data_IF_235769019293
#
_entry.id   IF_235769019293
#
_cell.length_a   1.000
_cell.length_b   1.000
_cell.length_c   1.000
_cell.angle_alpha   90.00
_cell.angle_beta   90.00
_cell.angle_gamma   90.00
#
_symmetry.space_group_name_H-M   'P 1'
#
loop_
_entity.id
_entity.type
_entity.pdbx_description
1 polymer ?
#
# COMPACT_ATOMS: atom_id res chain seq x y z
N UNK A 1 12.17 2.97 64.42
CA UNK A 1 11.54 3.42 64.10
C UNK A 1 11.87 3.83 62.69
N UNK A 2 11.18 2.94 61.85
CA UNK A 2 11.55 3.33 60.46
C UNK A 2 9.85 3.59 59.49
N UNK A 3 9.79 4.61 58.99
CA UNK A 3 8.74 5.37 58.08
C UNK A 3 8.81 4.20 56.71
N UNK A 4 7.82 3.28 56.32
CA UNK A 4 7.92 2.80 55.11
C UNK A 4 7.06 4.39 54.09
N UNK A 5 7.35 4.67 53.04
CA UNK A 5 6.68 5.23 51.68
C UNK A 5 6.05 4.58 51.31
N UNK A 6 4.88 4.78 51.13
CA UNK A 6 4.04 4.13 49.92
C UNK A 6 4.35 4.68 49.02
N UNK A 7 4.51 4.40 47.78
CA UNK A 7 4.51 5.11 46.49
C UNK A 7 3.40 4.18 45.62
N UNK A 8 2.30 5.35 45.27
CA UNK A 8 1.19 5.35 44.78
C UNK A 8 1.51 4.90 43.10
N UNK A 9 1.36 4.06 42.46
CA UNK A 9 1.25 4.10 41.14
C UNK A 9 -0.08 4.74 40.52
N UNK A 10 0.69 5.53 39.98
CA UNK A 10 -0.64 6.64 39.01
C UNK A 10 -1.27 5.97 37.80
N UNK A 11 -2.34 5.50 37.00
CA UNK A 11 -2.30 4.96 36.29
C UNK A 11 -2.10 5.80 34.85
N UNK A 12 -1.29 5.56 34.01
CA UNK A 12 -1.28 6.99 32.51
C UNK A 12 -2.85 6.09 31.95
N UNK A 13 -3.69 7.03 31.63
CA UNK A 13 -4.93 6.73 31.55
C UNK A 13 -4.32 7.35 30.22
N UNK A 14 -4.27 6.40 28.61
CA UNK A 14 -3.79 6.96 27.62
C UNK A 14 -5.08 7.78 26.37
N UNK A 15 -5.22 9.20 26.41
CA UNK A 15 -5.71 9.80 26.02
C UNK A 15 -5.63 9.57 24.22
N UNK A 16 -7.10 9.20 23.91
CA UNK A 16 -7.00 8.92 22.18
C UNK A 16 -7.72 10.54 22.06
N UNK A 17 -6.55 10.84 21.35
CA UNK A 17 -6.61 12.60 20.66
C UNK A 17 -7.39 12.57 19.27
N UNK A 18 -8.26 12.76 19.22
CA UNK A 18 -8.73 13.04 17.92
C UNK A 18 -8.73 13.31 16.88
N UNK A 19 -7.93 13.04 15.67
CA UNK A 19 -7.43 13.24 14.72
C UNK A 19 -7.40 14.75 13.99
N UNK A 20 -6.61 15.68 14.17
CA UNK A 20 -6.92 16.58 13.08
C UNK A 20 -6.87 16.45 11.44
N UNK A 21 -8.32 17.08 10.91
CA UNK A 21 -8.14 16.98 8.92
C UNK A 21 -8.05 17.86 8.88
N UNK A 22 -7.20 18.55 7.76
CA UNK A 22 -7.31 19.73 6.93
C UNK A 22 -8.26 19.21 6.04
N UNK A 23 -9.36 20.29 5.63
CA UNK A 23 -9.83 19.93 4.31
C UNK A 23 -9.23 21.18 3.20
N UNK A 24 -9.03 20.87 2.16
CA UNK A 24 -8.46 21.61 0.97
C UNK A 24 -9.45 22.00 -0.17
N UNK A 25 -10.26 23.26 -0.34
CA UNK A 25 -11.14 24.12 -1.48
C UNK A 25 -10.30 24.44 -2.28
N UNK A 26 -10.86 25.18 -3.18
CA UNK A 26 -10.08 25.76 -4.54
C UNK A 26 -9.55 27.28 -4.12
N UNK A 27 -9.88 27.48 -2.88
CA UNK A 27 -9.25 28.98 -2.70
C UNK A 27 -8.53 28.82 -0.97
N UNK A 28 -8.37 28.03 -0.34
CA UNK A 28 -7.69 27.63 0.74
C UNK A 28 -7.56 26.36 1.82
N UNK A 29 -6.71 26.24 3.12
CA UNK A 29 -7.07 25.85 3.58
C UNK A 29 -8.00 25.90 5.10
N UNK A 30 -9.07 25.24 5.32
CA UNK A 30 -10.30 25.54 6.49
C UNK A 30 -9.27 24.53 7.64
N UNK A 31 -9.27 25.10 9.17
CA UNK A 31 -9.03 24.33 10.06
C UNK A 31 -10.26 24.35 10.73
N UNK A 32 -10.84 23.10 10.74
CA UNK A 32 -12.00 22.88 11.87
C UNK A 32 -11.42 22.65 12.84
N UNK A 33 -11.74 23.51 14.30
CA UNK A 33 -11.17 23.23 15.18
C UNK A 33 -11.86 21.75 16.41
N UNK A 34 -11.48 21.45 16.78
CA UNK A 34 -11.87 20.18 17.54
C UNK A 34 -12.58 20.79 18.85
N UNK A 35 -14.12 19.81 18.24
CA UNK A 35 -15.25 19.71 19.62
C UNK A 35 -14.63 19.43 20.86
N UNK A 36 -14.92 20.01 21.80
CA UNK A 36 -14.35 19.92 23.53
C UNK A 36 -15.16 18.78 23.54
N UNK A 37 -14.77 17.43 24.69
CA UNK A 37 -14.75 16.69 25.38
C UNK A 37 -16.48 16.43 26.35
N UNK A 38 -17.41 16.33 25.61
CA UNK A 38 -18.65 15.75 26.94
C UNK A 38 -18.37 15.02 27.74
N UNK A 39 -18.32 15.37 29.08
CA UNK A 39 -17.92 14.05 30.27
C UNK A 39 -19.02 14.03 30.36
N UNK A 40 -19.74 12.27 29.87
CA UNK A 40 -20.57 11.30 30.51
C UNK A 40 -20.87 10.98 31.77
N UNK A 41 -21.17 11.66 32.76
CA UNK A 41 -21.73 10.68 34.08
C UNK A 41 -22.25 9.40 34.02
N UNK A 42 -21.66 8.38 34.33
CA UNK A 42 -21.69 7.44 34.13
C UNK A 42 -22.42 6.74 35.49
N UNK A 43 -23.67 7.22 35.96
CA UNK A 43 -24.36 6.62 36.90
C UNK A 43 -25.69 7.24 36.91
N UNK A 44 -26.28 6.69 35.98
CA UNK A 44 -27.86 6.64 36.09
C UNK A 44 -28.52 5.38 35.98
N UNK A 45 -29.27 4.94 36.70
CA UNK A 45 -30.10 4.02 36.87
C UNK A 45 -31.16 2.98 35.58
N UNK A 46 -30.90 1.68 35.78
CA UNK A 46 -31.22 0.98 34.52
C UNK A 46 -32.93 0.63 34.85
N UNK A 47 -33.69 1.98 34.11
CA UNK A 47 -34.92 1.79 33.69
C UNK A 47 -35.36 1.03 32.17
N UNK A 48 -36.17 -0.13 32.12
CA UNK A 48 -36.51 -0.31 30.78
C UNK A 48 -36.33 0.35 29.91
N UNK A 49 -35.57 0.93 29.04
CA UNK A 49 -36.21 2.04 27.87
C UNK A 49 -36.84 1.88 26.84
N UNK A 50 -38.38 1.85 27.34
CA UNK A 50 -39.27 1.65 26.25
C UNK A 50 -38.98 2.59 24.94
N UNK A 51 -38.38 1.46 23.81
CA UNK A 51 -38.23 1.85 22.39
C UNK A 51 -39.59 2.54 22.06
N UNK A 52 -39.23 4.08 21.65
CA UNK A 52 -40.27 5.05 21.22
C UNK A 52 -41.40 4.06 19.80
N UNK A 53 -42.33 4.01 20.40
CA UNK A 53 -43.49 3.16 19.14
C UNK A 53 -43.30 4.38 18.05
N UNK A 54 -43.06 3.95 17.11
CA UNK A 54 -42.96 4.46 15.86
C UNK A 54 -44.30 4.81 15.25
N UNK A 55 -43.87 5.84 14.88
CA UNK A 55 -45.51 7.00 14.95
C UNK A 55 -46.23 6.46 13.25
N UNK A 56 -47.05 6.42 13.22
CA UNK A 56 -47.82 6.13 12.20
C UNK A 56 -47.32 6.64 10.26
N UNK A 57 -47.07 7.62 10.75
CA UNK A 57 -46.23 7.77 9.47
C UNK A 57 -44.63 7.47 9.40
N UNK A 58 -44.10 6.82 10.61
CA UNK A 58 -42.95 6.31 10.22
C UNK A 58 -42.88 4.91 9.88
N UNK A 59 -44.17 4.41 9.95
CA UNK A 59 -44.82 2.97 9.82
C UNK A 59 -44.95 3.11 8.55
N UNK A 60 -45.81 3.76 7.70
CA UNK A 60 -46.27 4.12 6.31
C UNK A 60 -45.00 4.50 6.13
N UNK A 61 -43.90 5.26 6.17
CA UNK A 61 -42.45 5.32 5.40
C UNK A 61 -41.96 3.94 4.89
N UNK A 62 -42.33 3.38 6.10
CA UNK A 62 -41.10 2.30 5.78
C UNK A 62 -42.08 1.00 5.61
N UNK A 63 -43.93 1.20 5.38
CA UNK A 63 -44.18 0.00 4.19
C UNK A 63 -44.07 0.75 2.69
N UNK A 64 -43.72 1.73 2.27
CA UNK A 64 -43.22 2.66 1.14
C UNK A 64 -41.74 1.62 1.07
N UNK A 65 -41.01 1.84 1.40
CA UNK A 65 -39.57 1.50 0.91
C UNK A 65 -39.36 -0.05 -0.06
N UNK A 66 -38.96 0.08 -1.15
CA UNK A 66 -38.89 -1.31 -1.98
C UNK A 66 -37.62 -2.27 -0.97
N UNK A 67 -37.58 -3.54 -1.28
CA UNK A 67 -37.15 -4.87 -0.55
C UNK A 67 -35.52 -4.50 -1.13
N UNK A 68 -34.64 -4.72 0.12
CA UNK A 68 -33.36 -4.71 -0.44
C UNK A 68 -33.20 -6.17 0.02
N UNK A 69 -32.01 -6.83 -1.16
CA UNK A 69 -31.40 -8.37 -0.41
C UNK A 69 -29.95 -8.08 -0.88
N UNK A 70 -29.27 -8.58 0.04
CA UNK A 70 -27.58 -8.19 -0.35
C UNK A 70 -26.71 -9.78 -0.38
N UNK A 71 -26.73 -10.03 -1.43
CA UNK A 71 -26.04 -11.28 -1.67
C UNK A 71 -24.41 -10.95 -1.69
N UNK A 72 -23.30 -12.01 -1.15
CA UNK A 72 -22.15 -12.26 -1.55
C UNK A 72 -21.77 -13.14 -2.73
N UNK A 73 -21.01 -12.42 -3.56
CA UNK A 73 -20.41 -13.00 -4.66
C UNK A 73 -19.59 -14.29 -3.97
N UNK A 74 -19.65 -15.48 -4.46
CA UNK A 74 -18.70 -16.54 -4.06
C UNK A 74 -17.54 -16.58 -5.15
N UNK A 75 -17.11 -17.77 -4.80
CA UNK A 75 -15.64 -18.10 -5.74
C UNK A 75 -16.18 -19.00 -7.15
N UNK A 76 -16.06 -18.34 -8.40
CA UNK A 76 -16.53 -18.85 -9.24
C UNK A 76 -17.86 -18.55 -9.79
N UNK A 77 -18.67 -17.37 -8.69
CA UNK A 77 -19.85 -17.03 -9.55
C UNK A 77 -19.69 -16.21 -10.65
N UNK A 78 -21.03 -16.09 -11.12
CA UNK A 78 -21.63 -15.08 -12.15
C UNK A 78 -22.46 -14.26 -11.53
N UNK A 79 -22.65 -13.25 -12.25
CA UNK A 79 -23.97 -12.24 -11.92
C UNK A 79 -24.84 -12.74 -12.25
N UNK A 80 -25.38 -13.44 -12.77
CA UNK A 80 -26.73 -14.25 -12.71
C UNK A 80 -26.61 -15.50 -11.72
N UNK A 81 -26.29 -16.05 -11.43
CA UNK A 81 -25.53 -16.76 -10.03
C UNK A 81 -26.00 -15.98 -9.02
N UNK A 82 -25.45 -14.89 -8.86
CA UNK A 82 -25.87 -14.12 -7.87
C UNK A 82 -27.29 -13.44 -7.29
N UNK A 83 -27.46 -12.96 -8.55
CA UNK A 83 -29.13 -13.00 -8.91
C UNK A 83 -30.45 -14.04 -8.89
N UNK A 84 -29.59 -14.84 -9.20
CA UNK A 84 -31.17 -16.28 -9.23
C UNK A 84 -30.83 -16.70 -7.83
N UNK A 85 -29.76 -16.41 -6.87
CA UNK A 85 -29.72 -16.58 -5.36
C UNK A 85 -30.78 -15.43 -4.58
N UNK A 86 -30.68 -14.31 -5.54
CA UNK A 86 -31.55 -12.89 -4.69
C UNK A 86 -32.86 -12.94 -5.41
N UNK A 87 -33.14 -14.42 -5.82
CA UNK A 87 -34.86 -14.97 -6.85
C UNK A 87 -35.10 -13.93 -7.69
N UNK A 88 -34.33 -13.83 -8.32
CA UNK A 88 -34.18 -12.79 -9.53
C UNK A 88 -34.63 -13.23 -10.56
N UNK A 89 -35.90 -13.22 -11.89
CA UNK A 89 -36.34 -14.33 -12.80
C UNK A 89 -34.91 -14.45 -14.08
N UNK A 90 -35.13 -15.49 -14.21
CA UNK A 90 -33.84 -15.40 -15.48
C UNK A 90 -33.68 -14.64 -16.56
N UNK A 91 -35.01 -14.12 -16.77
CA UNK A 91 -34.74 -13.30 -18.11
C UNK A 91 -34.58 -11.69 -17.84
N UNK A 92 -35.25 -11.77 -16.82
CA UNK A 92 -34.61 -9.96 -16.12
C UNK A 92 -33.46 -9.65 -15.52
N UNK A 93 -32.98 -10.84 -15.56
CA UNK A 93 -31.02 -11.02 -14.46
C UNK A 93 -30.68 -11.16 -15.93
N UNK A 94 -30.70 -11.80 -17.43
CA UNK A 94 -30.24 -11.38 -18.38
C UNK A 94 -30.04 -9.29 -19.05
N UNK A 95 -31.64 -9.28 -19.24
CA UNK A 95 -31.89 -7.77 -19.43
C UNK A 95 -30.71 -7.06 -18.80
N UNK A 96 -30.86 -6.94 -17.26
CA UNK A 96 -30.17 -6.18 -16.17
C UNK A 96 -28.60 -6.31 -16.58
N UNK A 97 -28.35 -7.82 -17.10
CA UNK A 97 -26.60 -7.98 -16.57
C UNK A 97 -26.36 -7.24 -18.37
N UNK A 98 -27.18 -7.19 -19.43
CA UNK A 98 -26.95 -6.43 -20.63
C UNK A 98 -26.80 -4.99 -20.31
N UNK A 99 -27.69 -4.60 -20.02
CA UNK A 99 -27.90 -3.08 -19.31
C UNK A 99 -26.65 -2.68 -18.25
N UNK A 100 -26.66 -3.69 -17.39
CA UNK A 100 -25.28 -3.14 -16.90
C UNK A 100 -23.65 -2.98 -17.50
N UNK A 101 -23.80 -3.78 -18.62
CA UNK A 101 -22.45 -3.50 -19.68
C UNK A 101 -22.31 -2.43 -20.00
N UNK A 102 -23.06 -1.28 -20.36
CA UNK A 102 -22.74 -0.32 -20.59
C UNK A 102 -21.32 1.06 -19.62
N UNK A 103 -21.92 0.53 -17.97
CA UNK A 103 -21.05 1.23 -17.57
C UNK A 103 -20.44 0.15 -16.06
N UNK A 104 -20.52 -0.89 -16.52
CA UNK A 104 -19.54 -2.15 -15.84
C UNK A 104 -19.48 -3.87 -16.81
N UNK A 105 -17.74 -3.57 -16.74
CA UNK A 105 -17.74 -5.42 -17.29
C UNK A 105 -18.56 -6.64 -15.75
N UNK A 106 -19.27 -6.95 -16.54
CA UNK A 106 -19.40 -8.17 -15.77
C UNK A 106 -18.51 -9.29 -15.08
N UNK A 107 -17.67 -9.28 -16.16
CA UNK A 107 -16.44 -10.17 -15.49
C UNK A 107 -15.29 -9.75 -14.60
N UNK A 108 -15.51 -8.77 -14.33
CA UNK A 108 -14.70 -7.78 -13.20
C UNK A 108 -15.14 -7.73 -11.86
N UNK A 109 -16.53 -8.83 -11.52
CA UNK A 109 -17.24 -9.34 -10.48
C UNK A 109 -15.94 -10.21 -9.81
N UNK A 110 -15.99 -9.67 -8.34
CA UNK A 110 -14.82 -10.55 -7.55
C UNK A 110 -15.61 -11.33 -6.09
N UNK A 111 -14.93 -12.30 -5.94
CA UNK A 111 -15.46 -13.49 -4.93
C UNK A 111 -15.62 -12.45 -3.75
N UNK A 112 -16.33 -12.30 -2.83
CA UNK A 112 -16.06 -11.52 -1.59
C UNK A 112 -17.53 -10.29 -1.73
N UNK A 113 -17.33 -9.79 -3.00
CA UNK A 113 -18.08 -8.78 -3.33
C UNK A 113 -19.48 -8.59 -2.77
N UNK A 114 -19.99 -7.84 -2.46
CA UNK A 114 -21.61 -7.36 -2.10
C UNK A 114 -22.24 -6.74 -3.29
N UNK A 115 -23.39 -7.85 -3.71
CA UNK A 115 -24.57 -7.08 -4.69
C UNK A 115 -25.49 -6.85 -3.86
N UNK A 116 -26.00 -5.46 -4.40
CA UNK A 116 -27.21 -4.96 -3.79
C UNK A 116 -28.62 -4.98 -4.45
N UNK A 117 -29.11 -5.88 -4.39
CA UNK A 117 -30.85 -6.36 -5.14
C UNK A 117 -31.96 -5.28 -4.71
N UNK A 118 -32.54 -5.00 -5.77
CA UNK A 118 -33.70 -3.97 -5.00
C UNK A 118 -35.00 -4.32 -5.54
N UNK A 119 -36.05 -5.05 -4.57
CA UNK A 119 -37.49 -5.14 -5.28
C UNK A 119 -38.55 -4.16 -4.70
N UNK A 120 -39.28 -4.31 -5.91
CA UNK A 120 -40.44 -3.32 -5.91
C UNK A 120 -41.06 -3.84 -4.34
N UNK A 121 -42.23 -2.91 -3.58
CA UNK A 121 -43.03 -4.08 -2.61
C UNK A 121 -43.85 -4.67 -3.01
N UNK A 122 -44.23 -5.55 -2.51
CA UNK A 122 -45.66 -6.55 -3.04
C UNK A 122 -46.84 -5.87 -2.67
N UNK A 123 -47.63 -5.99 -3.94
CA UNK A 123 -49.07 -5.04 -3.53
C UNK A 123 -49.76 -6.12 -2.71
N UNK A 124 -49.28 -7.32 -2.24
CA UNK A 124 -50.31 -8.35 -1.27
C UNK A 124 -49.50 -8.29 -0.05
N UNK A 125 -48.86 -7.40 0.53
CA UNK A 125 -47.60 -7.19 1.74
C UNK A 125 -46.99 -8.43 2.19
N UNK A 126 -46.95 -9.37 1.73
CA UNK A 126 -45.91 -11.03 1.61
C UNK A 126 -44.77 -10.77 0.51
N UNK A 127 -43.71 -10.75 1.21
CA UNK A 127 -42.50 -11.01 0.21
C UNK A 127 -42.19 -9.67 -0.65
N UNK A 128 -41.80 -9.92 -1.82
CA UNK A 128 -41.18 -8.79 -2.58
C UNK A 128 -42.32 -8.94 -3.87
N UNK A 129 -42.28 -7.80 -4.12
CA UNK A 129 -43.15 -7.28 -5.78
C UNK A 129 -41.51 -7.36 -7.08
N UNK A 130 -42.07 -7.12 -7.98
CA UNK A 130 -41.00 -7.60 -9.38
C UNK A 130 -39.73 -6.96 -8.48
N UNK A 131 -38.58 -7.37 -9.98
CA UNK A 131 -37.33 -6.79 -9.93
C UNK A 131 -37.26 -5.45 -10.03
N UNK A 132 -36.57 -4.76 -10.02
CA UNK A 132 -36.29 -3.05 -9.73
C UNK A 132 -34.86 -2.88 -10.38
N UNK A 133 -33.76 -3.39 -9.60
CA UNK A 133 -32.74 -2.83 -9.58
C UNK A 133 -31.66 -3.76 -9.20
N UNK A 134 -30.37 -3.85 -10.09
CA UNK A 134 -29.51 -4.31 -9.08
C UNK A 134 -28.19 -3.07 -8.94
N UNK A 135 -27.58 -3.20 -8.27
CA UNK A 135 -25.90 -2.63 -7.93
C UNK A 135 -24.89 -3.06 -6.92
N UNK A 136 -23.82 -2.31 -7.39
CA UNK A 136 -22.72 -3.26 -6.91
C UNK A 136 -21.61 -1.99 -6.80
N UNK A 137 -20.52 -2.20 -5.55
CA UNK A 137 -19.55 -0.99 -5.82
C UNK A 137 -18.32 -1.40 -7.36
N UNK A 138 -18.20 -0.56 -7.67
CA UNK A 138 -17.15 -1.34 -8.69
C UNK A 138 -16.17 -0.60 -8.22
N UNK A 139 -15.71 0.22 -7.50
CA UNK A 139 -14.91 0.66 -6.69
C UNK A 139 -15.07 1.24 -5.50
N UNK A 140 -14.58 1.88 -4.66
CA UNK A 140 -14.57 2.41 -3.28
C UNK A 140 -15.46 3.23 -3.79
N UNK A 141 -15.80 4.59 -4.39
CA UNK A 141 -16.60 5.95 -4.77
C UNK A 141 -17.59 5.46 -5.76
N UNK A 142 -17.68 4.76 -6.59
CA UNK A 142 -18.19 4.22 -8.04
C UNK A 142 -19.04 2.98 -7.57
N UNK A 143 -20.49 2.95 -7.44
CA UNK A 143 -21.50 2.92 -7.42
C UNK A 143 -21.61 2.26 -9.37
N UNK A 144 -21.91 1.25 -9.26
CA UNK A 144 -22.79 0.92 -10.79
C UNK A 144 -23.87 0.20 -10.25
N UNK A 145 -25.26 0.10 -11.31
CA UNK A 145 -26.42 -0.66 -11.39
C UNK A 145 -26.76 -1.02 -12.67
N UNK A 146 -28.01 -1.77 -12.50
CA UNK A 146 -29.26 -1.58 -13.91
C UNK A 146 -30.04 -1.81 -13.15
N UNK A 147 -31.39 -0.39 -13.95
CA UNK A 147 -32.64 -0.20 -12.82
C UNK A 147 -33.44 -0.20 -13.97
N UNK A 148 -34.56 -0.70 -13.25
CA UNK A 148 -35.94 -0.68 -14.38
C UNK A 148 -36.14 0.56 -14.74
N UNK A 149 -36.45 1.01 -16.28
CA UNK A 149 -36.81 1.99 -16.92
C UNK A 149 -38.50 2.21 -16.78
N UNK A 150 -39.12 3.21 -16.77
CA UNK A 150 -40.28 3.63 -17.29
C UNK A 150 -40.99 2.37 -18.11
N UNK A 151 -40.44 2.25 -19.47
CA UNK A 151 -41.00 1.71 -20.35
C UNK A 151 -40.88 -0.22 -20.24
N UNK A 152 -40.58 -0.98 -18.80
CA UNK A 152 -40.08 -1.90 -18.59
C UNK A 152 -39.46 -2.67 -18.70
N UNK A 153 -38.26 -1.63 -19.37
CA UNK A 153 -36.49 -2.36 -19.60
C UNK A 153 -35.83 -2.09 -18.38
N UNK A 154 -34.10 -2.37 -18.64
CA UNK A 154 -33.20 -2.06 -17.99
C UNK A 154 -32.19 -0.95 -18.46
N UNK A 155 -32.12 -0.11 -17.77
CA UNK A 155 -30.61 1.08 -17.74
C UNK A 155 -29.63 0.74 -17.30
N UNK A 156 -28.23 0.55 -17.65
CA UNK A 156 -27.45 0.86 -16.52
C UNK A 156 -27.08 2.24 -16.33
N UNK A 157 -26.86 2.54 -15.21
CA UNK A 157 -26.99 3.25 -14.09
C UNK A 157 -25.28 3.46 -13.01
N UNK A 158 -24.85 4.59 -13.25
CA UNK A 158 -23.42 4.83 -12.44
C UNK A 158 -23.57 5.87 -11.35
N UNK A 159 -23.31 6.11 -10.23
CA UNK A 159 -23.68 7.07 -9.02
C UNK A 159 -21.74 6.84 -8.23
N UNK A 160 -21.55 8.17 -8.75
CA UNK A 160 -20.35 8.43 -7.40
C UNK A 160 -20.71 8.81 -6.39
N UNK A 161 -20.64 8.18 -5.38
CA UNK A 161 -20.39 8.77 -3.64
C UNK A 161 -19.94 9.98 -3.82
N UNK A 162 -20.50 11.13 -2.86
CA UNK A 162 -19.89 11.87 -2.45
C UNK A 162 -18.76 11.96 -1.13
N UNK A 163 -17.37 12.09 -2.16
CA UNK A 163 -16.36 11.64 -0.54
C UNK A 163 -15.81 13.44 -1.11
N UNK A 164 -15.13 13.87 0.06
CA UNK A 164 -13.99 14.97 0.41
C UNK A 164 -12.61 14.51 -0.13
N UNK A 165 -11.50 15.17 -0.67
CA UNK A 165 -10.38 14.72 -0.77
C UNK A 165 -9.74 15.73 0.31
N UNK A 166 -8.96 15.12 1.04
CA UNK A 166 -8.80 15.80 2.57
C UNK A 166 -6.93 15.38 2.45
N UNK A 167 -6.29 15.96 3.43
CA UNK A 167 -4.97 15.28 3.43
C UNK A 167 -4.33 14.55 4.69
N UNK A 168 -3.78 13.72 5.39
CA UNK A 168 -4.12 12.57 6.36
C UNK A 168 -2.70 13.22 6.97
N UNK A 169 -2.09 13.24 8.17
CA UNK A 169 -0.86 12.98 8.59
C UNK A 169 -0.91 12.17 9.89
N UNK A 170 -0.04 11.00 9.56
CA UNK A 170 0.27 10.06 10.72
C UNK A 170 1.56 9.84 11.30
N UNK A 171 1.99 10.50 12.26
CA UNK A 171 3.58 9.43 12.82
C UNK A 171 3.65 9.10 14.19
N UNK A 172 4.82 8.12 13.86
CA UNK A 172 4.81 7.49 15.34
C UNK A 172 6.30 7.13 15.67
N UNK A 173 6.54 6.00 16.46
CA UNK A 173 7.03 5.35 16.88
C UNK A 173 7.53 3.63 16.92
N UNK A 174 8.32 3.46 15.91
CA UNK A 174 8.41 1.80 15.86
C UNK A 174 8.87 1.10 16.67
N UNK A 175 7.26 -0.10 17.56
CA UNK A 175 8.15 -0.68 18.30
C UNK A 175 8.52 -2.43 17.73
N UNK A 176 7.69 -2.74 16.85
CA UNK A 176 8.17 -4.07 16.70
C UNK A 176 9.35 -4.16 14.85
N UNK A 177 7.74 -3.51 14.10
CA UNK A 177 7.86 -3.31 12.67
C UNK A 177 7.69 -1.81 12.04
N UNK A 178 8.05 -1.76 11.26
CA UNK A 178 7.21 -0.27 10.50
C UNK A 178 5.85 -0.41 9.82
N UNK A 179 5.80 -1.78 9.33
CA UNK A 179 4.37 -2.50 8.76
C UNK A 179 3.13 -1.94 9.95
N UNK A 180 3.73 -2.82 11.39
CA UNK A 180 2.64 -2.63 12.30
C UNK A 180 2.72 -1.42 12.97
N UNK A 181 3.64 -0.54 13.04
CA UNK A 181 3.41 0.05 13.57
C UNK A 181 2.55 1.66 13.43
N UNK A 182 2.87 1.75 11.59
CA UNK A 182 1.98 2.37 10.84
C UNK A 182 0.85 2.26 10.71
N UNK A 183 0.48 0.81 11.11
CA UNK A 183 -0.82 0.02 10.60
C UNK A 183 -1.66 0.45 12.06
N UNK A 184 -1.26 0.51 13.02
CA UNK A 184 -2.01 0.74 14.48
C UNK A 184 -1.80 1.90 14.37
N UNK A 185 -1.38 3.41 13.98
CA UNK A 185 -1.33 4.54 13.60
C UNK A 185 -2.20 5.07 12.83
N UNK A 186 -2.70 3.95 12.02
CA UNK A 186 -3.83 4.43 11.37
C UNK A 186 -4.05 4.60 10.21
N UNK A 187 -2.68 4.12 9.41
CA UNK A 187 -1.62 4.81 8.51
C UNK A 187 -2.89 3.75 7.18
N UNK A 188 -3.39 4.11 6.27
CA UNK A 188 -3.71 3.04 5.60
C UNK A 188 -2.60 1.60 4.80
N UNK A 189 -2.96 0.83 4.49
CA UNK A 189 -1.75 -0.32 4.01
C UNK A 189 -1.57 -0.27 2.89
N UNK A 190 -2.22 0.29 1.94
CA UNK A 190 -2.00 0.77 0.47
C UNK A 190 -0.53 1.90 0.64
N UNK A 191 -1.16 2.79 1.62
CA UNK A 191 0.08 3.70 2.08
C UNK A 191 1.53 3.29 2.79
N UNK A 192 1.00 2.47 3.87
CA UNK A 192 2.52 1.26 4.30
C UNK A 192 3.07 1.10 2.83
N UNK A 193 2.80 0.22 1.98
CA UNK A 193 3.26 -0.64 1.06
C UNK A 193 3.98 0.83 0.24
N UNK A 194 3.38 1.88 -0.24
CA UNK A 194 3.97 2.86 -1.05
C UNK A 194 5.34 3.25 -0.09
N UNK A 195 5.31 3.43 0.73
CA UNK A 195 6.12 4.11 1.86
C UNK A 195 7.18 2.87 2.12
N UNK A 196 6.96 1.65 2.25
CA UNK A 196 8.11 0.26 2.62
C UNK A 196 8.67 0.58 1.02
N UNK A 197 8.09 0.68 -0.22
CA UNK A 197 8.56 0.34 -1.47
C UNK A 197 9.67 1.27 -1.72
N UNK A 198 9.18 3.12 -1.47
CA UNK A 198 10.34 3.63 -1.86
C UNK A 198 11.13 3.81 -0.64
N UNK A 199 10.93 3.42 0.48
CA UNK A 199 12.64 3.28 1.67
C UNK A 199 13.03 2.13 1.13
N UNK A 200 12.85 0.97 0.80
CA UNK A 200 13.50 -0.65 0.46
C UNK A 200 14.74 -0.23 -0.86
N UNK A 201 14.93 0.92 -1.23
CA UNK A 201 16.51 1.22 -1.92
C UNK A 201 17.19 1.68 -1.06
N UNK A 202 17.30 2.37 0.25
CA UNK A 202 18.41 3.07 1.27
C UNK A 202 18.13 2.19 2.53
N UNK A 203 17.46 1.32 3.20
CA UNK A 203 16.52 0.75 4.08
C UNK A 203 16.49 -0.80 4.21
N UNK A 204 17.40 -1.85 4.96
CA UNK A 204 16.60 -2.81 4.96
C UNK A 204 16.15 -2.77 6.38
N UNK A 205 14.89 -3.22 5.93
CA UNK A 205 14.18 -3.00 7.05
C UNK A 205 14.07 -4.35 8.44
N UNK A 206 14.84 -5.60 7.53
CA UNK A 206 15.13 -6.20 8.54
C UNK A 206 16.20 -6.27 9.57
N UNK A 207 17.00 -5.17 9.55
CA UNK A 207 18.47 -4.83 9.95
C UNK A 207 18.73 -3.65 10.12
N UNK A 208 17.87 -2.32 9.75
CA UNK A 208 18.18 -1.02 9.69
C UNK A 208 17.01 -0.56 11.22
N UNK A 209 16.26 -1.11 10.66
CA UNK A 209 15.07 -0.54 11.55
C UNK A 209 14.94 -1.38 13.02
N UNK A 210 14.82 -0.46 14.33
CA UNK A 210 15.13 -0.87 15.51
C UNK A 210 13.60 -0.34 16.51
N UNK A 211 13.92 -0.92 17.32
CA UNK A 211 12.58 -0.44 18.33
C UNK A 211 12.73 0.95 19.13
N UNK A 212 12.14 1.99 18.95
CA UNK A 212 12.83 3.58 19.28
C UNK A 212 12.52 4.47 17.63
N UNK A 213 12.63 3.76 16.62
CA UNK A 213 12.99 4.86 15.47
C UNK A 213 11.78 5.00 15.09
N UNK A 214 11.43 6.28 13.99
CA UNK A 214 10.46 7.05 14.13
C UNK A 214 9.99 7.27 12.54
N UNK A 215 8.57 6.74 12.83
CA UNK A 215 8.15 6.90 10.51
C UNK A 215 7.24 8.48 10.85
N UNK A 216 7.02 9.19 9.81
CA UNK A 216 6.40 10.02 9.82
C UNK A 216 5.78 10.16 8.09
N UNK A 217 4.59 10.27 7.83
CA UNK A 217 3.65 10.05 6.71
C UNK A 217 2.57 11.31 6.01
N UNK A 218 2.84 11.86 5.31
CA UNK A 218 1.89 12.31 4.50
C UNK A 218 0.75 11.92 3.25
N UNK A 219 -0.39 11.51 3.34
CA UNK A 219 -0.84 11.52 2.45
C UNK A 219 -2.25 11.88 1.99
N UNK A 220 -2.74 11.81 0.64
CA UNK A 220 -4.11 12.22 -0.02
C UNK A 220 -4.87 10.92 0.32
N UNK A 221 -6.35 11.30 1.16
CA UNK A 221 -7.63 10.24 1.39
C UNK A 221 -8.57 11.19 0.84
N UNK A 222 -9.49 10.27 0.40
CA UNK A 222 -11.33 10.32 -0.16
C UNK A 222 -12.01 9.95 1.15
N UNK A 223 -12.90 11.19 1.52
CA UNK A 223 -13.37 10.68 2.92
C UNK A 223 -15.03 10.95 2.52
N UNK A 224 -16.06 9.97 3.19
CA UNK A 224 -17.28 10.18 3.55
C UNK A 224 -17.88 11.65 3.78
N UNK A 225 -19.28 11.44 3.41
CA UNK A 225 -20.19 12.46 4.74
C UNK A 225 -19.48 12.50 5.98
N UNK A 226 -19.46 11.71 6.71
CA UNK A 226 -19.23 10.54 7.73
C UNK A 226 -17.64 10.70 8.08
N UNK A 227 -16.90 11.50 7.62
CA UNK A 227 -15.41 11.30 7.93
C UNK A 227 -14.33 9.74 7.89
N UNK A 228 -15.31 8.67 7.53
CA UNK A 228 -14.57 7.96 6.98
C UNK A 228 -13.58 7.57 5.95
N UNK A 229 -12.78 7.22 6.08
CA UNK A 229 -11.78 7.40 5.02
C UNK A 229 -12.46 5.96 3.38
N UNK A 230 -12.71 6.46 2.62
CA UNK A 230 -13.28 5.65 1.75
C UNK A 230 -12.27 4.74 1.19
N UNK A 231 -11.18 5.76 0.31
CA UNK A 231 -9.91 4.98 -0.44
C UNK A 231 -8.81 5.98 0.19
N UNK A 232 -7.74 5.15 -0.04
CA UNK A 232 -6.10 6.28 0.20
C UNK A 232 -6.21 6.69 -1.27
N UNK A 233 -5.41 7.89 -1.22
CA UNK A 233 -5.03 8.81 -2.46
C UNK A 233 -3.64 8.08 -2.41
N UNK A 234 -2.64 9.65 -2.83
CA UNK A 234 -1.09 9.64 -3.27
C UNK A 234 -0.41 9.47 -1.68
N UNK A 235 0.83 9.09 -1.71
CA UNK A 235 1.09 9.65 -0.29
C UNK A 235 2.11 10.70 -1.20
N UNK A 236 2.60 11.69 -0.46
CA UNK A 236 2.87 12.58 -0.45
C UNK A 236 4.26 12.99 0.05
N UNK A 237 4.56 12.41 1.57
CA UNK A 237 5.55 12.72 1.80
C UNK A 237 5.52 11.57 2.51
N UNK A 238 7.18 11.07 2.90
CA UNK A 238 7.33 10.13 3.98
C UNK A 238 8.69 10.35 4.47
N UNK A 239 8.85 10.12 5.82
CA UNK A 239 9.96 10.04 6.80
C UNK A 239 10.43 8.71 7.52
N UNK A 240 11.67 8.28 7.85
CA UNK A 240 11.77 7.21 8.57
C UNK A 240 12.61 7.70 9.54
N UNK A 241 13.03 7.81 11.09
CA UNK A 241 14.52 8.37 11.51
C UNK A 241 14.55 6.89 12.30
N UNK A 242 16.08 6.77 11.79
CA UNK A 242 16.80 5.22 11.76
C UNK A 242 18.08 5.96 12.84
N UNK A 243 18.25 5.36 14.08
CA UNK A 243 18.86 5.31 14.55
C UNK A 243 19.09 6.96 15.17
N UNK A 244 18.23 8.10 15.27
CA UNK A 244 17.80 9.66 14.90
C UNK A 244 18.01 10.00 13.93
N UNK A 245 18.67 9.44 12.35
CA UNK A 245 19.09 9.90 11.52
C UNK A 245 17.66 9.73 10.19
N UNK A 246 16.85 10.77 10.00
CA UNK A 246 16.19 10.63 9.34
C UNK A 246 16.22 10.94 7.54
N UNK A 247 15.38 9.66 7.36
CA UNK A 247 15.60 9.78 5.67
C UNK A 247 14.09 9.79 5.17
N UNK A 248 14.15 11.29 4.64
CA UNK A 248 12.91 11.64 4.38
C UNK A 248 12.73 11.39 2.64
N UNK A 249 11.62 11.85 2.17
CA UNK A 249 11.35 11.79 0.66
C UNK A 249 9.96 12.59 0.24
N UNK A 250 9.57 12.92 -0.81
CA UNK A 250 8.49 14.14 -1.26
C UNK A 250 8.11 13.58 -2.26
N UNK A 251 6.91 13.01 -2.94
CA UNK A 251 6.29 13.09 -3.84
C UNK A 251 6.79 14.24 -4.81
N UNK A 252 7.08 13.84 -5.98
CA UNK A 252 7.44 15.09 -7.01
C UNK A 252 6.63 14.90 -8.71
N UNK A 253 5.96 15.16 -9.28
CA UNK A 253 4.91 14.85 -10.34
C UNK A 253 6.12 15.95 -11.39
N UNK A 254 6.62 15.43 -12.41
CA UNK A 254 7.47 16.48 -13.41
C UNK A 254 6.35 17.29 -14.77
N UNK A 255 5.28 16.69 -14.70
CA UNK A 255 4.52 17.29 -15.36
C UNK A 255 4.38 16.17 -16.84
N UNK A 256 5.20 15.23 -16.93
CA UNK A 256 5.24 13.95 -17.91
C UNK A 256 4.64 12.84 -18.14
N UNK A 257 3.74 12.91 -17.12
CA UNK A 257 3.49 11.59 -16.40
C UNK A 257 4.29 10.94 -15.82
N UNK A 258 5.83 11.25 -15.46
CA UNK A 258 6.01 10.53 -14.50
C UNK A 258 6.26 10.86 -13.11
N UNK A 259 5.72 10.39 -12.05
CA UNK A 259 5.67 10.41 -10.72
C UNK A 259 6.88 9.82 -9.79
N UNK A 260 7.60 10.61 -9.27
CA UNK A 260 8.42 9.95 -8.42
C UNK A 260 9.02 10.23 -7.28
N UNK A 261 9.48 9.51 -6.16
CA UNK A 261 10.19 10.44 -5.00
C UNK A 261 11.35 10.87 -4.74
N UNK A 262 11.79 12.23 -4.27
CA UNK A 262 13.30 12.49 -4.21
C UNK A 262 13.29 13.57 -2.56
N UNK A 263 14.37 12.55 -2.39
CA UNK A 263 15.09 12.98 -1.33
C UNK A 263 15.48 14.77 -1.20
N UNK A 264 15.52 15.39 -0.09
CA UNK A 264 15.62 16.70 0.24
C UNK A 264 16.41 17.71 -0.63
N UNK A 265 17.36 17.05 -1.44
CA UNK A 265 18.62 17.46 -2.40
C UNK A 265 18.13 17.28 -4.03
N UNK A 266 16.54 16.96 -3.97
CA UNK A 266 16.73 16.23 -5.34
C UNK A 266 17.02 15.21 -5.87
N UNK A 267 17.34 14.13 -5.66
CA UNK A 267 17.97 12.93 -5.77
C UNK A 267 16.86 12.02 -5.58
N UNK A 268 16.10 11.55 -6.46
CA UNK A 268 15.69 10.07 -7.03
C UNK A 268 16.16 9.15 -5.66
N UNK A 269 14.63 8.73 -4.58
CA UNK A 269 15.28 7.23 -4.01
C UNK A 269 15.31 6.10 -4.54
N UNK A 270 14.57 6.16 -5.76
CA UNK A 270 14.81 4.96 -6.52
C UNK A 270 16.11 4.74 -7.12
N UNK A 271 17.01 3.54 -6.70
CA UNK A 271 18.10 3.94 -6.97
C UNK A 271 18.34 2.91 -7.89
N UNK A 272 19.49 3.00 -8.91
CA UNK A 272 19.49 2.22 -10.74
C UNK A 272 19.20 0.68 -10.43
N UNK A 273 19.58 0.42 -8.50
CA UNK A 273 19.38 -1.53 -9.06
C UNK A 273 19.15 -1.26 -7.37
N UNK A 274 18.05 -2.55 -7.36
CA UNK A 274 17.75 -3.29 -5.97
C UNK A 274 18.45 -3.75 -5.22
N UNK A 275 19.01 -3.98 -3.61
CA UNK A 275 19.64 -3.74 -3.09
C UNK A 275 19.28 -5.93 -3.34
N UNK A 276 18.11 -6.10 -2.84
CA UNK A 276 17.66 -7.71 -2.58
C UNK A 276 17.14 -7.94 -3.59
N UNK A 277 17.25 -8.98 -4.49
CA UNK A 277 16.21 -8.51 -5.89
C UNK A 277 15.54 -9.85 -5.56
N UNK A 278 14.91 -10.24 -4.51
CA UNK A 278 13.87 -11.65 -3.90
C UNK A 278 13.53 -11.08 -2.75
N UNK A 279 12.41 -11.14 -2.89
CA UNK A 279 12.02 -10.74 -0.85
C UNK A 279 12.23 -11.27 -0.03
N UNK A 280 12.16 -11.30 1.22
CA UNK A 280 12.10 -12.27 2.72
C UNK A 280 13.40 -12.41 2.53
N UNK A 281 14.48 -12.42 1.88
CA UNK A 281 16.06 -12.64 1.47
C UNK A 281 17.11 -12.70 2.79
N UNK A 282 17.39 -13.75 3.39
CA UNK A 282 18.40 -13.68 4.31
C UNK A 282 19.94 -13.51 3.37
N UNK A 283 20.90 -13.20 3.51
CA UNK A 283 22.04 -12.91 3.21
C UNK A 283 23.01 -14.59 4.10
N UNK A 284 22.84 -15.74 3.25
CA UNK A 284 23.21 -17.03 3.85
C UNK A 284 25.01 -16.66 3.37
N UNK A 285 25.33 -16.27 1.94
CA UNK A 285 26.96 -16.19 1.66
C UNK A 285 27.54 -14.87 0.87
N UNK A 286 28.92 -13.71 1.80
CA UNK A 286 28.84 -12.87 1.37
C UNK A 286 29.53 -13.04 0.03
N UNK A 287 30.07 -11.45 -0.38
CA UNK A 287 31.23 -11.43 -1.54
C UNK A 287 32.38 -11.58 -1.07
N UNK A 288 33.31 -12.72 -1.71
CA UNK A 288 34.99 -12.69 -0.84
C UNK A 288 35.71 -13.94 -1.40
N UNK A 289 36.88 -13.93 -0.41
CA UNK A 289 37.33 -15.25 -0.64
C UNK A 289 36.81 -16.12 0.59
N UNK A 290 36.70 -17.89 0.29
CA UNK A 290 35.95 -18.42 1.12
C UNK A 290 36.39 -20.22 0.84
N UNK A 291 36.17 -20.66 2.17
CA UNK A 291 36.57 -22.10 1.79
C UNK A 291 35.28 -22.43 1.10
N UNK A 292 35.26 -23.22 -0.15
CA UNK A 292 34.35 -23.42 -1.01
C UNK A 292 33.92 -24.96 -0.52
N UNK A 293 31.80 -25.13 -0.24
CA UNK A 293 31.92 -26.16 0.45
C UNK A 293 31.81 -26.91 -0.18
N UNK A 294 31.75 -27.54 -1.41
CA UNK A 294 31.54 -28.68 -2.22
C UNK A 294 33.19 -29.14 -2.58
N UNK A 295 34.29 -27.89 -2.76
CA UNK A 295 35.74 -28.40 -3.13
C UNK A 295 36.86 -28.40 -2.68
N UNK A 296 36.71 -27.92 -0.94
CA UNK A 296 37.31 -27.95 -0.05
C UNK A 296 38.13 -27.33 0.16
N UNK A 297 38.19 -25.97 -1.10
CA UNK A 297 39.42 -25.33 -1.16
C UNK A 297 39.20 -23.61 -1.05
N UNK A 298 39.76 -22.87 -0.51
CA UNK A 298 39.76 -21.73 -0.90
C UNK A 298 39.32 -20.78 -2.15
N UNK A 299 38.34 -20.08 -2.64
CA UNK A 299 38.02 -20.02 -3.63
C UNK A 299 36.60 -18.29 -3.30
N UNK A 300 37.56 -17.48 -4.65
CA UNK A 300 36.62 -16.72 -4.66
C UNK A 300 35.14 -16.95 -4.76
N UNK A 301 34.15 -15.82 -4.04
CA UNK A 301 32.69 -16.04 -4.10
C UNK A 301 32.36 -14.48 -4.78
N UNK A 302 32.34 -14.72 -6.08
CA UNK A 302 32.16 -13.43 -7.09
C UNK A 302 30.22 -12.85 -7.10
N UNK A 303 30.09 -12.96 -6.20
CA UNK A 303 28.34 -12.87 -5.43
C UNK A 303 28.42 -12.94 -4.39
N UNK A 304 27.01 -12.79 -4.26
CA UNK A 304 26.13 -12.97 -2.76
C UNK A 304 25.19 -14.25 -3.04
N UNK A 305 24.95 -14.70 -1.97
CA UNK A 305 24.05 -15.59 -1.88
C UNK A 305 22.27 -15.47 -0.79
N UNK A 306 21.90 -15.33 -1.60
CA UNK A 306 20.70 -14.95 -0.61
C UNK A 306 19.56 -16.63 -0.65
N UNK A 307 19.14 -16.99 0.96
CA UNK A 307 18.55 -18.23 1.43
C UNK A 307 17.17 -17.59 1.03
N UNK A 308 16.52 -18.48 0.01
CA UNK A 308 15.18 -18.28 0.35
C UNK A 308 14.25 -19.75 0.05
N UNK A 309 13.18 -20.16 -0.22
CA UNK A 309 12.95 -20.89 -0.58
C UNK A 309 12.62 -21.47 -2.39
N UNK A 310 12.78 -22.28 -2.71
CA UNK A 310 12.66 -22.89 -4.14
C UNK A 310 11.40 -22.05 -4.56
N UNK A 311 11.13 -21.64 -5.71
CA UNK A 311 10.02 -21.02 -6.11
C UNK A 311 9.69 -19.70 -5.73
N UNK A 312 10.57 -19.01 -5.01
CA UNK A 312 10.45 -17.81 -4.61
C UNK A 312 10.81 -16.83 -5.91
N UNK A 313 10.12 -16.01 -6.41
CA UNK A 313 10.04 -14.71 -7.61
C UNK A 313 11.49 -14.21 -7.36
N UNK A 314 12.06 -13.97 -8.60
CA UNK A 314 13.17 -12.99 -8.61
C UNK A 314 13.05 -11.66 -9.51
N UNK A 315 13.21 -10.71 -9.24
CA UNK A 315 13.30 -9.24 -9.66
C UNK A 315 14.09 -8.98 -10.36
N UNK A 316 14.39 -8.50 -11.44
CA UNK A 316 15.23 -7.38 -12.17
C UNK A 316 15.96 -6.62 -11.20
N UNK A 317 16.93 -6.45 -10.82
CA UNK A 317 17.48 -5.30 -9.94
C UNK A 317 17.46 -4.05 -10.25
N UNK A 318 17.16 -3.66 -11.84
CA UNK A 318 17.10 -2.39 -12.49
C UNK A 318 16.48 -2.87 -13.76
N UNK A 319 16.32 -1.59 -14.20
CA UNK A 319 16.02 -1.18 -16.03
C UNK A 319 16.77 -1.93 -16.66
N UNK A 320 16.56 -2.44 -17.79
CA UNK A 320 17.82 -3.03 -18.23
C UNK A 320 17.30 -4.00 -19.85
N UNK A 321 18.41 -4.53 -20.24
CA UNK A 321 18.31 -5.15 -21.35
C UNK A 321 18.81 -6.87 -21.05
N UNK A 322 18.50 -8.09 -21.06
CA UNK A 322 18.60 -9.63 -21.30
C UNK A 322 19.97 -9.61 -22.01
N UNK A 323 21.11 -9.56 -21.61
CA UNK A 323 22.61 -10.37 -22.22
C UNK A 323 22.24 -11.38 -22.39
N UNK A 324 22.23 -12.58 -20.88
CA UNK A 324 21.64 -14.22 -20.98
C UNK A 324 20.64 -14.51 -20.69
N UNK A 325 19.93 -15.16 -20.79
CA UNK A 325 18.76 -16.48 -20.55
C UNK A 325 18.77 -17.71 -21.00
N UNK A 326 19.45 -18.67 -19.77
CA UNK A 326 19.33 -20.13 -20.44
C UNK A 326 20.06 -21.05 -19.52
N UNK A 327 20.62 -22.35 -19.12
CA UNK A 327 21.35 -22.79 -18.83
C UNK A 327 23.21 -22.49 -19.15
N UNK A 328 23.61 -22.32 -17.49
CA UNK A 328 24.73 -22.17 -18.04
C UNK A 328 25.70 -22.24 -16.82
N UNK A 329 25.80 -23.58 -17.33
CA UNK A 329 27.17 -24.73 -16.61
C UNK A 329 26.96 -24.34 -15.22
N UNK A 330 27.64 -24.62 -14.22
CA UNK A 330 27.79 -24.18 -13.06
C UNK A 330 27.11 -22.91 -12.30
N UNK A 331 26.37 -22.64 -12.70
CA UNK A 331 25.50 -21.46 -12.43
C UNK A 331 24.23 -21.91 -12.49
N UNK A 332 23.53 -23.08 -13.45
CA UNK A 332 22.31 -24.01 -13.75
C UNK A 332 21.49 -22.86 -14.57
N UNK A 333 20.13 -22.44 -14.18
CA UNK A 333 19.47 -21.35 -14.75
C UNK A 333 20.02 -20.11 -13.83
N UNK A 334 20.57 -19.53 -15.49
CA UNK A 334 21.08 -18.11 -15.45
C UNK A 334 20.25 -17.51 -16.46
N UNK A 335 19.83 -15.73 -15.76
CA UNK A 335 19.95 -14.69 -16.43
C UNK A 335 20.99 -13.52 -16.22
N UNK A 336 21.63 -13.06 -17.09
CA UNK A 336 22.23 -11.65 -17.32
C UNK A 336 21.61 -10.51 -17.52
N UNK A 337 21.65 -9.38 -16.61
CA UNK A 337 21.36 -7.94 -17.40
C UNK A 337 21.92 -7.38 -17.64
N UNK A 338 21.93 -6.13 -18.90
CA UNK A 338 23.11 -5.47 -18.75
C UNK A 338 22.08 -3.87 -18.36
N UNK A 339 22.23 -3.23 -17.24
CA UNK A 339 21.95 -1.70 -17.40
C UNK A 339 22.35 -0.74 -17.73
N UNK A 340 22.03 0.62 -17.47
CA UNK A 340 22.77 1.87 -18.07
C UNK A 340 24.52 1.78 -17.22
N UNK A 341 25.19 2.82 -17.81
CA UNK A 341 26.29 2.93 -17.12
C UNK A 341 27.58 2.29 -16.90
N UNK A 342 27.15 1.01 -17.78
CA UNK A 342 28.37 -0.25 -17.85
C UNK A 342 28.10 -1.17 -16.50
N UNK A 343 27.06 -1.16 -16.08
CA UNK A 343 26.59 -1.87 -14.45
C UNK A 343 26.26 -3.02 -15.65
N UNK A 344 26.24 -4.61 -14.79
CA UNK A 344 25.25 -5.57 -15.01
C UNK A 344 25.09 -6.40 -13.68
N UNK A 345 23.90 -6.88 -13.57
CA UNK A 345 23.58 -8.15 -12.94
C UNK A 345 23.67 -9.24 -13.08
N UNK A 346 23.65 -9.78 -12.72
CA UNK A 346 23.57 -11.95 -12.62
C UNK A 346 22.64 -12.42 -11.80
N UNK A 347 22.06 -13.22 -12.27
CA UNK A 347 21.22 -14.35 -11.28
C UNK A 347 21.33 -15.55 -11.37
N UNK A 348 21.26 -16.20 -10.71
CA UNK A 348 21.93 -17.92 -10.64
C UNK A 348 21.25 -18.90 -10.25
N UNK A 349 21.54 -20.26 -9.90
CA UNK A 349 20.77 -21.33 -9.07
C UNK A 349 18.82 -21.44 -9.37
N UNK A 350 18.53 -20.65 -10.66
CA UNK A 350 17.65 -20.65 -10.84
C UNK A 350 16.42 -21.98 -10.90
N UNK A 351 14.93 -22.31 -10.45
CA UNK A 351 14.63 -23.65 -10.66
C UNK A 351 14.17 -23.63 -12.50
N UNK A 352 13.78 -22.05 -12.82
CA UNK A 352 13.02 -21.90 -14.17
C UNK A 352 13.47 -20.18 -14.35
N UNK A 353 13.19 -20.08 -15.77
CA UNK A 353 13.34 -18.90 -15.82
C UNK A 353 12.11 -18.15 -16.37
N UNK A 354 11.59 -16.86 -15.68
CA UNK A 354 10.38 -16.16 -16.52
C UNK A 354 9.61 -16.62 -17.60
N UNK A 355 8.43 -16.80 -17.97
CA UNK A 355 8.05 -17.08 -19.63
C UNK A 355 8.27 -15.31 -19.98
N UNK A 356 8.72 -15.71 -21.54
CA UNK A 356 9.02 -14.30 -22.51
C UNK A 356 10.46 -13.77 -21.79
N UNK A 357 10.99 -14.18 -20.74
CA UNK A 357 12.43 -13.46 -20.26
C UNK A 357 13.49 -14.40 -21.33
N UNK A 358 14.06 -13.38 -22.51
CA UNK A 358 14.73 -13.72 -23.59
C UNK A 358 15.74 -12.77 -23.90
N UNK A 359 17.11 -13.68 -24.29
CA UNK A 359 17.75 -12.28 -25.20
C UNK A 359 17.46 -10.98 -25.98
N UNK A 360 17.89 -10.13 -25.09
CA UNK A 360 17.20 -8.83 -26.29
C UNK A 360 16.34 -8.34 -25.75
N UNK A 361 15.23 -8.87 -24.83
CA UNK A 361 14.08 -8.00 -23.78
C UNK A 361 14.75 -7.44 -22.78
N UNK A 362 13.94 -6.31 -23.51
CA UNK A 362 13.61 -4.90 -22.31
C UNK A 362 13.16 -5.46 -20.73
N UNK A 363 13.40 -5.11 -19.70
CA UNK A 363 12.53 -5.36 -18.18
C UNK A 363 12.89 -4.37 -17.64
N UNK A 364 12.39 -3.97 -16.89
CA UNK A 364 11.87 -3.13 -15.73
C UNK A 364 12.51 -3.49 -14.38
N UNK A 365 12.93 -2.95 -13.90
CA UNK A 365 13.17 -3.11 -12.12
C UNK A 365 11.85 -3.31 -11.36
N UNK A 366 11.80 -4.64 -10.54
CA UNK A 366 11.34 -5.02 -10.06
C UNK A 366 10.71 -6.26 -10.83
N UNK A 367 10.50 -6.18 -12.61
CA UNK A 367 9.77 -7.27 -13.58
C UNK A 367 10.50 -8.46 -12.61
N UNK A 368 9.78 -10.00 -12.62
CA UNK A 368 9.91 -11.12 -11.98
C UNK A 368 10.64 -11.72 -13.58
N UNK A 369 11.58 -12.31 -13.27
CA UNK A 369 12.58 -12.81 -14.53
C UNK A 369 12.84 -14.51 -14.39
N UNK A 370 12.80 -14.74 -13.29
CA UNK A 370 12.60 -16.07 -12.68
C UNK A 370 12.31 -16.70 -11.27
N UNK A 371 12.66 -17.89 -10.94
CA UNK A 371 12.32 -18.51 -9.37
C UNK A 371 13.63 -19.09 -8.86
N UNK A 372 13.63 -18.68 -7.84
CA UNK A 372 14.43 -19.57 -6.85
C UNK A 372 14.79 -20.50 -6.88
N UNK A 373 15.79 -21.78 -7.26
CA UNK A 373 15.99 -22.95 -7.23
C UNK A 373 17.35 -23.05 -6.58
N UNK A 374 17.79 -24.53 -7.20
CA UNK A 374 18.93 -25.01 -6.53
C UNK A 374 19.66 -26.09 -8.06
N UNK A 375 19.38 -25.14 -9.28
CA UNK A 375 20.31 -25.76 -10.51
C UNK A 375 21.97 -25.63 -10.54
N UNK A 376 22.06 -26.13 -11.38
CA UNK A 376 23.93 -25.99 -11.35
C UNK A 376 24.65 -26.89 -10.09
N UNK A 377 25.89 -26.15 -9.85
CA UNK A 377 26.71 -26.35 -8.77
C UNK A 377 26.17 -25.64 -7.41
N UNK A 378 24.89 -25.82 -7.12
CA UNK A 378 24.74 -25.86 -5.75
C UNK A 378 24.35 -26.42 -4.29
N UNK A 379 24.19 -26.28 -3.00
CA UNK A 379 24.01 -27.10 -2.13
C UNK A 379 22.92 -27.45 -1.68
N UNK A 380 22.14 -26.71 -2.07
CA UNK A 380 20.53 -26.10 -1.68
C UNK A 380 19.70 -24.89 -2.11
N UNK A 381 18.55 -24.80 -1.43
CA UNK A 381 17.66 -23.58 -2.43
C UNK A 381 18.26 -21.81 -2.24
N UNK A 382 18.83 -21.47 -3.44
CA UNK A 382 19.71 -20.17 -2.94
C UNK A 382 19.55 -19.36 -4.36
N UNK A 383 19.11 -17.64 -4.06
CA UNK A 383 19.65 -16.75 -5.50
C UNK A 383 21.07 -16.64 -4.89
N UNK A 384 21.62 -17.21 -6.02
CA UNK A 384 23.41 -16.46 -6.47
C UNK A 384 23.40 -15.30 -7.65
N UNK A 385 23.45 -13.94 -6.88
CA UNK A 385 23.30 -12.59 -7.10
C UNK A 385 25.01 -11.88 -7.13
N UNK A 386 25.04 -11.29 -8.56
CA UNK A 386 26.76 -10.73 -9.00
C UNK A 386 25.85 -9.57 -9.09
N UNK A 387 26.78 -8.51 -8.98
CA UNK A 387 26.88 -7.53 -9.82
C UNK A 387 28.13 -6.95 -10.19
N UNK A 388 28.11 -6.53 -11.58
CA UNK A 388 29.21 -6.61 -12.54
C UNK A 388 29.27 -4.92 -12.75
N UNK A 389 30.59 -4.30 -12.70
CA UNK A 389 31.10 -3.07 -13.68
C UNK A 389 31.83 -3.53 -14.99
N UNK A 390 31.04 -3.52 -15.87
CA UNK A 390 32.33 -3.89 -17.41
C UNK A 390 31.67 -5.19 -17.23
N UNK A 391 33.08 -5.76 -17.00
CA UNK A 391 32.91 -7.45 -17.09
C UNK A 391 33.56 -7.92 -15.76
N UNK A 392 33.96 -6.94 -14.73
CA UNK A 392 34.27 -7.25 -13.14
C UNK A 392 33.19 -7.67 -12.24
N UNK A 393 33.25 -8.66 -11.39
CA UNK A 393 32.20 -8.64 -10.51
C UNK A 393 32.59 -7.95 -9.17
N UNK A 394 31.52 -7.22 -8.62
CA UNK A 394 32.01 -6.33 -7.61
C UNK A 394 30.78 -6.72 -6.15
N UNK A 395 31.76 -6.27 -5.05
CA UNK A 395 30.65 -6.70 -3.96
C UNK A 395 29.71 -5.83 -4.04
N UNK A 396 28.02 -6.88 -3.96
CA UNK A 396 27.27 -5.91 -4.36
C UNK A 396 26.45 -4.97 -3.08
N UNK A 397 27.05 -5.14 -1.77
CA UNK A 397 26.77 -4.81 -0.70
C UNK A 397 27.92 -3.39 -0.63
N UNK A 398 29.01 -3.19 -0.65
CA UNK A 398 29.82 -2.28 -0.64
C UNK A 398 29.44 -1.23 -2.02
N UNK A 399 28.79 -1.15 -3.13
CA UNK A 399 27.97 -0.41 -4.02
C UNK A 399 27.70 0.57 -3.42
N UNK A 400 27.82 1.70 -3.89
CA UNK A 400 27.07 3.36 -3.68
C UNK A 400 26.34 2.79 -4.78
N UNK A 401 24.79 2.70 -4.60
CA UNK A 401 23.72 2.52 -5.80
C UNK A 401 23.53 4.19 -6.33
N UNK A 402 23.87 4.61 -7.66
CA UNK A 402 23.77 5.45 -7.86
C UNK A 402 21.66 6.26 -8.36
N UNK A 403 21.93 7.26 -7.65
CA UNK A 403 20.46 7.70 -7.81
C UNK A 403 19.91 7.49 -9.18
N UNK A 404 18.79 7.08 -9.73
CA UNK A 404 18.12 6.82 -10.78
C UNK A 404 17.81 8.43 -11.83
N UNK A 405 17.49 9.25 -10.75
CA UNK A 405 17.31 10.73 -11.40
C UNK A 405 18.06 11.74 -10.46
N UNK A 406 18.64 12.61 -10.73
CA UNK A 406 18.96 13.95 -10.23
C UNK A 406 18.27 14.99 -10.77
N UNK A 407 17.52 15.92 -10.07
CA UNK A 407 16.75 16.92 -10.84
C UNK A 407 17.95 18.55 -10.86
N UNK A 408 17.62 18.55 -11.76
CA UNK A 408 18.49 19.97 -12.21
C UNK A 408 17.38 21.34 -13.07
N UNK A 409 17.91 22.45 -12.82
CA UNK A 409 17.69 23.50 -13.59
C UNK A 409 16.06 23.64 -13.01
N UNK A 410 15.21 23.91 -13.76
CA UNK A 410 13.64 23.70 -13.83
C UNK A 410 13.44 22.91 -12.74
N UNK A 411 13.51 21.64 -13.30
CA UNK A 411 12.71 20.73 -12.37
C UNK A 411 12.96 20.62 -10.91
N UNK A 412 14.08 20.93 -10.94
CA UNK A 412 14.43 21.10 -9.29
C UNK A 412 14.18 22.33 -8.76
N UNK A 413 14.05 23.40 -9.56
CA UNK A 413 13.06 24.67 -8.68
C UNK A 413 11.43 24.56 -8.63
N UNK A 414 11.21 23.84 -9.40
CA UNK A 414 9.80 23.22 -8.89
C UNK A 414 9.45 22.22 -7.88
N UNK A 415 10.58 21.66 -7.81
CA UNK A 415 10.72 20.59 -6.83
C UNK A 415 10.80 21.06 -5.40
N UNK A 416 11.11 22.68 -5.53
CA UNK A 416 11.90 22.66 -4.36
C UNK A 416 10.40 23.69 -3.62
N UNK A 417 9.68 24.33 -4.84
CA UNK A 417 8.72 24.37 -4.62
C UNK A 417 7.88 23.60 -3.88
N UNK A 418 7.27 22.45 -4.43
CA UNK A 418 6.44 21.12 -3.91
C UNK A 418 7.01 20.45 -2.50
N UNK A 419 8.27 20.79 -2.37
CA UNK A 419 8.75 20.69 -1.08
C UNK A 419 8.83 22.08 0.10
N UNK A 420 8.56 23.29 -0.20
CA UNK A 420 8.16 24.22 0.79
C UNK A 420 6.75 24.06 0.71
N UNK A 421 5.61 23.92 0.12
CA UNK A 421 4.47 23.52 0.12
C UNK A 421 4.28 22.50 1.30
N UNK A 422 4.67 21.30 0.59
CA UNK A 422 4.60 19.65 1.77
C UNK A 422 5.13 20.02 3.26
N UNK A 423 6.42 21.25 3.35
CA UNK A 423 6.87 21.56 4.72
C UNK A 423 6.24 22.37 4.95
N UNK A 424 5.10 23.18 4.66
CA UNK A 424 4.32 24.27 5.13
C UNK A 424 3.06 22.97 5.70
N UNK A 425 2.68 22.20 4.69
CA UNK A 425 1.55 21.69 5.33
C UNK A 425 1.93 20.60 6.26
N UNK A 426 3.13 19.65 6.38
CA UNK A 426 3.57 19.75 7.91
C UNK A 426 3.80 20.37 9.06
N UNK A 427 3.98 21.85 8.64
CA UNK A 427 4.30 22.25 9.52
C UNK A 427 2.61 22.70 10.24
N UNK A 428 1.65 22.73 9.64
CA UNK A 428 -0.14 23.04 9.82
C UNK A 428 -0.66 21.71 10.92
N UNK A 429 -0.37 20.77 10.52
CA UNK A 429 -1.28 19.58 10.38
C UNK A 429 -1.13 19.46 12.08
N UNK A 430 -0.21 19.92 13.06
CA UNK A 430 -0.55 19.71 14.30
C UNK A 430 1.13 19.79 14.83
N UNK A 431 1.10 20.30 15.78
CA UNK A 431 2.49 20.70 16.69
C UNK A 431 2.55 19.18 17.56
N UNK A 432 1.35 19.15 17.61
CA UNK A 432 1.16 17.48 18.89
C UNK A 432 2.29 16.31 18.15
N UNK A 433 2.42 15.83 16.87
CA UNK A 433 2.98 15.10 16.26
C UNK A 433 4.05 15.06 16.36
N UNK A 434 4.92 16.60 16.73
CA UNK A 434 5.68 16.57 16.01
C UNK A 434 7.33 16.68 17.07
N UNK A 435 6.61 16.50 18.34
CA UNK A 435 7.64 16.52 19.91
C UNK A 435 8.19 15.33 19.71
N UNK A 436 7.86 14.33 19.00
CA UNK A 436 8.65 12.87 18.74
C UNK A 436 9.91 13.11 17.90
N UNK A 437 9.42 13.80 16.52
CA UNK A 437 10.48 14.17 15.90
C UNK A 437 11.57 15.40 16.12
N UNK A 438 11.43 16.33 17.35
CA UNK A 438 12.42 17.50 17.50
C UNK A 438 13.24 16.66 18.80
N UNK A 439 12.39 16.42 19.49
CA UNK A 439 13.40 15.81 21.03
C UNK A 439 14.07 15.30 20.58
N UNK A 440 14.81 14.53 19.16
CA UNK A 440 15.69 13.61 18.79
C UNK A 440 16.58 14.27 17.86
N UNK A 441 16.15 15.95 17.64
CA UNK A 441 17.04 17.00 17.03
C UNK A 441 18.13 17.48 17.77
N UNK A 442 17.25 17.48 19.16
CA UNK A 442 17.94 18.68 19.96
C UNK A 442 18.86 17.68 20.95
N UNK A 443 18.72 16.46 20.98
CA UNK A 443 19.69 15.59 21.86
C UNK A 443 20.82 15.98 21.19
N UNK A 444 21.60 15.91 19.92
CA UNK A 444 22.67 16.34 19.44
C UNK A 444 23.41 17.64 19.03
N UNK A 445 22.58 18.08 19.52
CA UNK A 445 23.46 19.89 19.85
C UNK A 445 23.27 20.29 21.69
N UNK A 446 23.84 19.33 22.58
CA UNK A 446 24.30 19.61 24.05
C UNK A 446 25.70 19.14 24.46
N UNK A 447 26.16 18.28 23.16
CA UNK A 447 27.83 17.45 23.19
C UNK A 447 28.36 18.08 22.61
N UNK A 448 29.08 19.87 22.55
CA UNK A 448 30.06 20.06 22.44
C UNK A 448 30.42 21.10 23.16
#
# INVERSE_FOLDING_TARGET
MKAAAVVGVAGIAAMFAARPFVQLDDQGIEILEAAAPVFVDAEAERSPRLLPMDTDSEIEDRAQRPVETHVRVGSGDTLGDVLARAGVDSAEAVQAIDALRDVFNPRALKAGQKVKVTFEKSPHGFGHGGFHMVSLNADPIRVVGAQRDAKGGFAGIETMRQVSKQVAHNAGVIKSSLFESAQNAGVPVQIIMAMIKALSYDVDFQRDIQSGDSFDVVYEGFYDTKGKLVRSGEMLYAAVGLSGVPIAMYRFDNGQGSVEYFNEKGESVKKALLKTPVDGAKITSGFGMRNHPILGFTKMHKGIDFGVPTGTPIQAAGDGMIEVAGFNGSYGNYVRLRHGSGVGTAYAHMSRIATGIKVGKKVSQGQIIGFVGSTGRSTGAHLHYEVLKGNTQINPLSMKMPTNTKLAGRELDRFKAVKRDTDTLLAKIAPSTRLAANSLGKSAALTN
#
